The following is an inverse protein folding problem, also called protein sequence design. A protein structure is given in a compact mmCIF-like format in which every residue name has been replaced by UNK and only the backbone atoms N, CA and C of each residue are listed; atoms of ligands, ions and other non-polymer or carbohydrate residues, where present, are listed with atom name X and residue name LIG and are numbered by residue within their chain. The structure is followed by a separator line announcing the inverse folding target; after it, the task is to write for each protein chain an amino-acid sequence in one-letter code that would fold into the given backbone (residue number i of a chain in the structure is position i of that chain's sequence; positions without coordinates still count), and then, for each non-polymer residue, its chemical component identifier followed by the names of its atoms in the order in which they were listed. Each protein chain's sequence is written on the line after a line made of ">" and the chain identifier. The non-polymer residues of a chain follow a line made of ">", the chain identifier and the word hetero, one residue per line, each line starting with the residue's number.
data_IF_312734340761
#
_entry.id   IF_312734340761
#
_cell.length_a   1.000
_cell.length_b   1.000
_cell.length_c   1.000
_cell.angle_alpha   90.00
_cell.angle_beta   90.00
_cell.angle_gamma   90.00
#
_symmetry.space_group_name_H-M   'P 1'
#
loop_
_entity.id
_entity.type
_entity.pdbx_description
1 polymer ?
#
# COMPACT_ATOMS: atom_id res chain seq x y z
N UNK A 1 -3.28 22.66 -26.16
CA UNK A 1 -1.55 21.88 -26.10
C UNK A 1 -0.64 22.76 -24.96
N UNK A 2 -1.26 22.95 -23.95
CA UNK A 2 -1.05 23.33 -22.60
C UNK A 2 -0.50 21.92 -21.45
N UNK A 3 -1.16 20.60 -21.94
CA UNK A 3 -1.16 19.79 -20.83
C UNK A 3 -0.36 19.02 -20.58
N UNK A 4 1.10 18.70 -21.57
CA UNK A 4 2.63 18.13 -21.81
C UNK A 4 3.61 18.91 -21.33
N UNK A 5 3.79 19.85 -21.06
CA UNK A 5 5.01 20.70 -20.50
C UNK A 5 4.88 20.60 -19.18
N UNK A 6 4.02 20.41 -18.36
CA UNK A 6 3.93 20.88 -17.12
C UNK A 6 4.56 19.35 -16.22
N UNK A 7 4.43 17.94 -16.74
CA UNK A 7 4.79 16.87 -16.32
C UNK A 7 6.47 16.68 -16.46
N UNK A 8 6.86 17.23 -17.44
CA UNK A 8 8.02 17.16 -17.80
C UNK A 8 8.91 17.90 -16.52
N UNK A 9 8.66 19.10 -16.64
CA UNK A 9 9.36 20.47 -15.69
C UNK A 9 9.17 19.96 -14.43
N UNK A 10 7.79 19.49 -13.79
CA UNK A 10 7.64 19.33 -12.41
C UNK A 10 8.48 17.85 -11.88
N UNK A 11 8.30 16.71 -12.88
CA UNK A 11 9.25 16.10 -12.68
C UNK A 11 10.67 16.04 -12.46
N UNK A 12 11.44 17.05 -13.54
CA UNK A 12 12.72 17.68 -13.53
C UNK A 12 13.19 18.04 -12.34
N UNK A 13 12.46 18.78 -11.85
CA UNK A 13 12.32 19.54 -10.52
C UNK A 13 12.11 18.96 -9.23
N UNK A 14 11.55 17.66 -9.33
CA UNK A 14 11.29 16.42 -8.32
C UNK A 14 12.77 15.36 -8.43
N UNK A 15 13.48 15.62 -9.59
CA UNK A 15 14.68 14.87 -10.05
C UNK A 15 15.96 15.72 -9.60
N UNK A 16 15.81 17.45 -9.77
CA UNK A 16 16.54 18.26 -9.39
C UNK A 16 16.38 18.16 -7.84
N UNK A 17 15.86 17.68 -6.91
CA UNK A 17 15.40 17.29 -5.72
C UNK A 17 14.68 19.14 -5.52
N UNK A 18 14.45 20.08 -6.16
CA UNK A 18 13.70 21.02 -5.87
C UNK A 18 12.64 21.23 -5.21
N UNK A 19 11.82 20.34 -5.13
CA UNK A 19 10.39 19.82 -3.99
C UNK A 19 10.38 18.48 -3.88
N UNK A 20 9.74 18.68 -2.58
CA UNK A 20 9.66 17.42 -1.70
C UNK A 20 8.47 16.72 -2.60
N UNK A 21 8.63 15.20 -2.48
CA UNK A 21 7.61 14.26 -3.46
C UNK A 21 6.56 14.15 -2.69
N UNK A 22 6.26 14.52 -0.86
CA UNK A 22 5.24 14.10 -0.08
C UNK A 22 4.64 15.45 -0.05
N UNK A 23 5.16 16.45 -0.03
CA UNK A 23 4.72 17.49 0.12
C UNK A 23 4.06 18.93 -1.06
N UNK A 24 4.98 18.67 -2.16
CA UNK A 24 5.57 19.31 -3.26
C UNK A 24 5.55 21.00 -2.87
N UNK A 25 5.99 21.06 -1.63
CA UNK A 25 6.60 22.21 -1.38
C UNK A 25 7.84 22.51 -1.98
N UNK A 26 8.36 23.46 -2.76
CA UNK A 26 9.49 24.08 -3.29
C UNK A 26 10.45 23.91 -1.46
N UNK A 27 11.70 23.47 -2.37
CA UNK A 27 12.19 23.07 -1.12
C UNK A 27 13.69 24.56 -1.26
N UNK A 28 12.96 25.57 -1.39
CA UNK A 28 13.76 26.86 -1.07
C UNK A 28 14.73 26.99 0.58
N UNK A 29 15.75 27.05 0.38
CA UNK A 29 16.40 26.81 1.56
C UNK A 29 16.49 25.70 2.29
N UNK A 30 16.80 24.12 2.10
CA UNK A 30 17.10 23.18 2.68
C UNK A 30 17.71 22.60 1.85
N UNK A 31 17.67 22.63 0.54
CA UNK A 31 18.22 21.47 -0.36
C UNK A 31 19.97 21.55 -1.05
N UNK A 32 19.96 23.19 -0.85
CA UNK A 32 21.66 22.92 -1.83
C UNK A 32 22.73 22.28 -0.85
N UNK A 33 23.05 21.51 0.11
CA UNK A 33 23.48 20.78 0.73
C UNK A 33 23.93 19.50 0.46
N UNK A 34 22.95 18.62 0.03
CA UNK A 34 23.38 17.38 0.03
C UNK A 34 22.92 16.74 -1.73
N UNK A 35 22.57 16.97 -2.08
CA UNK A 35 22.58 16.49 -3.26
C UNK A 35 23.52 16.99 -4.68
N UNK A 36 24.44 18.26 -4.53
CA UNK A 36 25.56 18.31 -4.70
C UNK A 36 26.81 17.04 -5.18
N UNK A 37 26.51 15.81 -4.60
CA UNK A 37 27.53 14.56 -4.10
C UNK A 37 26.43 13.48 -5.24
N UNK A 38 25.58 14.02 -5.77
CA UNK A 38 25.24 12.63 -6.51
C UNK A 38 25.02 12.99 -7.94
N UNK A 39 25.78 14.19 -8.14
CA UNK A 39 26.00 14.81 -9.73
C UNK A 39 27.53 14.28 -10.32
N UNK A 40 27.89 13.35 -10.35
CA UNK A 40 28.85 12.23 -11.30
C UNK A 40 28.29 10.98 -11.73
N UNK A 41 27.24 11.23 -12.67
CA UNK A 41 27.29 10.54 -13.61
C UNK A 41 26.93 8.41 -13.00
N UNK A 42 25.35 8.46 -12.81
CA UNK A 42 25.00 7.33 -12.96
C UNK A 42 22.85 7.60 -12.43
N UNK A 43 21.94 7.58 -13.55
CA UNK A 43 20.87 7.69 -13.00
C UNK A 43 20.83 6.25 -13.57
N UNK A 44 20.56 4.98 -12.30
CA UNK A 44 19.77 4.17 -12.81
C UNK A 44 18.62 4.37 -11.60
N UNK A 45 17.59 4.55 -11.88
CA UNK A 45 16.56 4.63 -11.60
C UNK A 45 16.13 3.35 -10.80
N UNK A 46 16.00 3.90 -9.30
CA UNK A 46 15.71 2.71 -8.03
C UNK A 46 16.61 1.44 -8.11
N UNK A 47 16.73 0.84 -9.40
CA UNK A 47 17.00 -1.03 -9.13
C UNK A 47 18.45 -0.74 -8.87
N UNK A 48 19.63 0.09 -8.20
CA UNK A 48 20.72 -0.18 -7.44
C UNK A 48 20.75 0.68 -6.03
N UNK A 49 19.93 0.16 -5.27
CA UNK A 49 19.86 1.04 -4.29
C UNK A 49 20.86 -0.38 -2.96
N UNK A 50 21.37 -0.63 -3.08
CA UNK A 50 22.11 -1.81 -1.60
C UNK A 50 21.58 -1.82 -0.71
N UNK A 51 21.00 -3.06 -0.08
CA UNK A 51 20.10 -3.43 0.71
C UNK A 51 20.28 -3.53 1.83
N UNK A 52 21.57 -2.60 2.42
CA UNK A 52 22.20 -2.23 3.37
C UNK A 52 21.80 -1.57 4.87
N UNK A 53 21.11 -1.88 5.92
CA UNK A 53 19.93 -1.68 7.02
C UNK A 53 20.22 -0.16 7.64
N UNK A 54 19.28 0.20 7.46
CA UNK A 54 18.99 1.73 8.50
C UNK A 54 19.40 2.94 7.67
N UNK A 55 20.50 3.27 7.81
CA UNK A 55 21.11 4.69 7.11
C UNK A 55 20.53 4.75 5.65
N UNK A 56 21.35 4.12 4.96
CA UNK A 56 21.06 3.81 3.22
C UNK A 56 19.26 3.86 2.95
N UNK A 57 18.60 3.63 3.66
CA UNK A 57 17.27 3.40 3.05
C UNK A 57 16.53 5.21 3.58
N UNK A 58 17.29 5.92 5.07
CA UNK A 58 16.94 7.06 5.35
C UNK A 58 17.35 8.24 4.64
N UNK A 59 18.60 7.87 4.22
CA UNK A 59 19.25 8.76 3.10
C UNK A 59 18.53 8.71 1.99
N UNK A 60 18.04 7.80 1.56
CA UNK A 60 17.43 7.49 -0.32
C UNK A 60 16.33 8.11 0.15
N UNK A 61 15.06 8.41 1.55
CA UNK A 61 13.80 8.95 1.40
C UNK A 61 14.11 10.56 1.60
N UNK A 62 15.36 10.96 2.75
CA UNK A 62 15.71 12.42 2.84
C UNK A 62 16.00 13.11 1.12
N UNK A 63 16.74 12.07 0.04
CA UNK A 63 16.59 12.36 -0.80
C UNK A 63 15.79 12.75 -1.77
N UNK A 64 14.57 12.81 -1.10
CA UNK A 64 13.04 12.75 -1.87
C UNK A 64 12.04 13.56 -1.12
N UNK A 65 12.12 13.55 -0.31
CA UNK A 65 10.65 13.83 1.32
C UNK A 65 11.87 14.82 2.06
N UNK A 66 11.41 16.05 2.11
CA UNK A 66 11.50 16.89 3.19
C UNK A 66 11.61 16.94 4.25
N UNK A 67 12.51 17.69 4.84
CA UNK A 67 13.08 17.03 6.57
C UNK A 67 11.10 17.34 7.21
N UNK A 68 10.67 18.53 7.34
CA UNK A 68 9.12 18.84 8.06
C UNK A 68 8.01 17.55 7.21
N UNK A 69 8.59 16.96 6.03
CA UNK A 69 7.38 15.37 5.93
C UNK A 69 7.69 14.46 6.69
N UNK A 70 9.27 14.35 7.11
CA UNK A 70 10.20 12.86 7.31
C UNK A 70 9.22 13.06 8.95
N UNK A 71 9.71 14.44 9.25
CA UNK A 71 9.32 13.93 10.97
C UNK A 71 7.96 14.66 11.40
N UNK A 72 7.29 15.08 10.50
CA UNK A 72 5.78 14.70 10.74
C UNK A 72 5.09 13.79 10.08
N UNK A 73 5.87 12.76 10.05
CA UNK A 73 4.43 11.25 9.54
C UNK A 73 3.82 10.88 10.87
N UNK A 74 2.70 10.61 10.38
CA UNK A 74 1.31 9.97 10.99
C UNK A 74 1.31 8.84 11.28
N UNK A 75 2.50 8.58 12.20
CA UNK A 75 2.70 7.09 12.04
C UNK A 75 1.79 6.57 13.53
N UNK A 76 1.44 5.13 13.53
CA UNK A 76 0.19 4.90 14.62
C UNK A 76 1.46 4.05 15.42
N UNK A 77 0.23 3.92 16.98
CA UNK A 77 1.11 3.18 17.51
C UNK A 77 0.74 1.51 17.62
N UNK A 78 1.31 0.61 17.19
CA UNK A 78 0.94 -0.59 17.09
C UNK A 78 -0.01 -1.80 17.65
N UNK A 79 0.15 -0.79 18.94
CA UNK A 79 -1.16 -1.02 20.10
C UNK A 79 -2.96 -0.76 19.61
N UNK A 80 -2.59 0.43 18.97
CA UNK A 80 -4.05 0.77 18.11
C UNK A 80 -4.16 -0.11 17.03
N UNK A 81 -4.43 -1.04 17.13
CA UNK A 81 -5.20 -2.07 16.39
C UNK A 81 -6.84 -1.96 15.73
N UNK A 82 -6.93 -1.77 14.71
CA UNK A 82 -8.66 -1.53 14.43
C UNK A 82 -9.14 -3.14 14.92
N UNK A 83 -10.46 -3.46 15.23
CA UNK A 83 -10.96 -4.90 15.24
C UNK A 83 -12.17 -4.62 14.69
N UNK A 84 -12.32 -5.51 13.75
CA UNK A 84 -14.19 -5.85 12.95
C UNK A 84 -14.64 -6.38 14.47
N UNK A 85 -15.52 -5.74 14.70
CA UNK A 85 -17.01 -6.24 15.76
C UNK A 85 -17.67 -7.84 14.88
N UNK A 86 -17.51 -7.51 13.80
CA UNK A 86 -18.62 -8.79 13.08
C UNK A 86 -17.50 -10.03 13.18
N UNK A 87 -16.25 -10.07 12.72
CA UNK A 87 -15.41 -11.23 12.49
C UNK A 87 -14.28 -11.72 13.26
N UNK A 88 -13.99 -10.70 14.24
CA UNK A 88 -13.21 -10.76 15.00
C UNK A 88 -11.59 -10.70 14.13
N UNK A 89 -11.49 -9.79 13.04
CA UNK A 89 -10.81 -9.76 12.51
C UNK A 89 -9.56 -8.78 13.00
N UNK A 90 -8.38 -8.73 13.45
CA UNK A 90 -7.25 -7.49 13.40
C UNK A 90 -6.89 -7.15 12.02
N UNK A 91 -6.80 -5.83 12.05
CA UNK A 91 -6.66 -4.97 10.69
C UNK A 91 -4.99 -3.64 12.22
N UNK A 92 -4.11 -4.10 11.24
CA UNK A 92 -2.88 -3.41 11.45
C UNK A 92 -2.85 -2.33 10.51
N UNK A 93 -2.68 -0.82 11.23
CA UNK A 93 -2.09 0.55 10.34
C UNK A 93 -1.31 0.93 10.55
N UNK A 94 -0.18 1.43 9.48
CA UNK A 94 0.80 2.02 9.68
C UNK A 94 0.90 3.45 10.05
N UNK A 95 -0.06 4.23 9.72
CA UNK A 95 -0.72 5.58 9.49
C UNK A 95 -1.46 6.27 9.90
N UNK A 96 -1.85 7.04 10.51
CA UNK A 96 -3.12 7.64 10.18
C UNK A 96 -3.49 8.02 8.78
N UNK A 97 -4.44 8.31 8.34
CA UNK A 97 -4.82 8.58 6.61
C UNK A 97 -4.52 10.27 7.03
N UNK A 98 -3.23 11.06 6.66
CA UNK A 98 -3.28 12.28 6.86
C UNK A 98 -1.83 12.97 6.05
N UNK A 99 -1.37 13.75 5.63
CA UNK A 99 -0.67 14.74 4.80
C UNK A 99 0.53 13.59 5.87
N UNK A 100 2.08 13.39 5.17
CA UNK A 100 1.82 13.71 3.93
C UNK A 100 1.25 11.67 3.15
N UNK A 101 1.33 10.74 4.14
CA UNK A 101 0.97 9.66 3.47
C UNK A 101 -0.28 9.49 2.48
N UNK A 102 -1.52 10.13 2.75
CA UNK A 102 -2.66 10.71 2.21
C UNK A 102 -2.16 11.12 1.06
N UNK A 103 -1.43 12.24 0.92
CA UNK A 103 -1.19 12.80 -0.47
C UNK A 103 -0.52 11.58 -1.50
N UNK A 104 0.61 10.81 -0.93
CA UNK A 104 1.22 9.98 -1.75
C UNK A 104 0.66 8.92 -2.18
N UNK A 105 -0.39 8.46 -1.59
CA UNK A 105 -1.75 7.65 -1.51
C UNK A 105 -2.37 7.89 -2.91
N UNK A 106 -2.47 9.11 -2.96
CA UNK A 106 -4.17 10.07 -3.60
C UNK A 106 -2.93 9.97 -5.22
N UNK A 107 -1.50 10.02 -4.78
CA UNK A 107 -0.95 10.50 -6.11
C UNK A 107 -0.59 9.29 -7.13
N UNK A 108 -0.87 7.84 -5.92
CA UNK A 108 -0.60 6.23 -6.31
C UNK A 108 -2.31 5.75 -7.43
N UNK A 109 -3.11 6.87 -6.66
CA UNK A 109 -4.48 6.12 -7.03
C UNK A 109 -4.88 6.60 -8.09
N UNK A 110 -4.80 7.71 -8.30
CA UNK A 110 -5.25 8.90 -9.71
C UNK A 110 -4.55 9.15 -10.43
N UNK A 111 -2.95 9.56 -9.93
CA UNK A 111 -2.51 10.46 -11.06
C UNK A 111 -1.17 9.37 -11.79
N UNK A 112 -1.41 8.19 -11.82
CA UNK A 112 -0.30 7.07 -12.25
C UNK A 112 0.91 7.43 -11.38
N UNK A 113 1.29 7.85 -10.16
CA UNK A 113 2.60 7.74 -9.86
C UNK A 113 3.39 6.77 -8.98
N UNK A 114 3.56 5.85 -9.99
CA UNK A 114 4.02 4.54 -9.54
C UNK A 114 5.29 4.52 -8.81
N UNK A 115 6.13 5.60 -8.85
CA UNK A 115 6.98 5.63 -8.13
C UNK A 115 6.60 5.60 -6.44
N UNK A 116 5.27 6.36 -6.24
CA UNK A 116 4.98 6.24 -4.77
C UNK A 116 4.77 4.84 -4.10
N UNK A 117 4.48 3.97 -4.67
CA UNK A 117 4.69 1.98 -4.25
C UNK A 117 6.22 1.60 -3.74
N UNK A 118 7.00 2.40 -4.46
CA UNK A 118 8.48 1.87 -3.82
C UNK A 118 8.90 2.81 -2.67
N UNK A 119 8.03 3.98 -2.28
CA UNK A 119 8.35 4.98 -1.11
C UNK A 119 7.11 4.51 -0.32
N UNK A 120 6.12 4.13 -0.61
CA UNK A 120 5.35 3.43 0.67
C UNK A 120 5.73 1.96 1.05
N UNK A 121 6.39 0.91 -0.12
CA UNK A 121 7.47 -0.10 0.40
C UNK A 121 8.45 0.26 1.46
N UNK A 122 9.23 0.71 1.17
CA UNK A 122 10.43 1.62 2.15
C UNK A 122 9.84 1.78 3.65
N UNK A 123 8.46 2.82 3.91
CA UNK A 123 8.12 2.85 4.82
C UNK A 123 7.74 1.60 5.74
N UNK A 124 7.13 0.76 5.11
CA UNK A 124 7.03 -0.76 5.44
C UNK A 124 7.69 -1.41 5.77
N UNK A 125 8.85 -1.54 4.85
CA UNK A 125 10.25 -2.19 5.19
C UNK A 125 10.88 -1.44 6.76
N UNK A 126 10.85 -0.30 7.13
CA UNK A 126 11.54 0.16 8.43
C UNK A 126 10.72 0.08 9.27
N UNK A 127 9.48 0.11 8.79
CA UNK A 127 8.25 -0.44 10.33
C UNK A 127 8.37 -1.68 10.49
N UNK A 128 8.58 -2.50 10.01
CA UNK A 128 7.90 -4.27 9.84
C UNK A 128 8.07 -4.52 11.14
N UNK A 129 9.35 -4.65 11.78
CA UNK A 129 9.14 -4.99 13.15
C UNK A 129 8.12 -4.51 14.24
N UNK A 130 8.04 -3.18 13.70
CA UNK A 130 7.27 -2.63 15.31
C UNK A 130 5.62 -2.98 14.73
N UNK A 131 5.23 -3.30 13.44
CA UNK A 131 3.88 -4.14 12.90
C UNK A 131 3.81 -5.94 12.79
N UNK A 132 4.90 -6.33 13.09
CA UNK A 132 5.19 -8.14 13.12
C UNK A 132 4.73 -8.64 12.09
N UNK A 133 5.42 -7.89 10.67
CA UNK A 133 5.52 -8.42 9.46
C UNK A 133 6.50 -9.63 9.23
N UNK A 134 7.75 -9.92 9.89
CA UNK A 134 8.74 -10.91 9.97
C UNK A 134 8.56 -12.33 9.67
N UNK A 135 7.00 -12.84 9.74
CA UNK A 135 6.70 -14.22 10.24
C UNK A 135 7.13 -14.90 8.71
N UNK A 136 7.85 -16.05 8.66
CA UNK A 136 8.24 -16.42 7.59
C UNK A 136 6.60 -17.23 6.89
N UNK A 137 6.23 -17.90 7.77
CA UNK A 137 4.79 -18.54 7.53
C UNK A 137 3.69 -17.89 7.51
N UNK A 138 4.10 -16.40 6.92
CA UNK A 138 3.38 -15.95 6.53
C UNK A 138 2.97 -15.76 4.87
N UNK A 139 1.78 -15.11 4.12
CA UNK A 139 1.66 -15.30 2.82
C UNK A 139 1.09 -13.78 2.68
N UNK A 140 1.32 -12.90 1.94
CA UNK A 140 0.76 -11.51 1.79
C UNK A 140 -0.11 -11.72 0.43
N UNK A 141 -1.06 -11.16 0.39
CA UNK A 141 -2.15 -10.98 -0.24
C UNK A 141 -2.86 -9.97 -0.62
N UNK A 142 -2.18 -8.82 -1.41
CA UNK A 142 -3.28 -7.88 -2.24
C UNK A 142 -4.81 -7.85 -2.66
N UNK A 143 -5.47 -7.03 -1.59
CA UNK A 143 -7.08 -6.67 -1.84
C UNK A 143 -6.90 -6.67 -3.65
N UNK A 144 -7.81 -7.37 -4.29
CA UNK A 144 -7.48 -7.55 -5.75
C UNK A 144 -8.67 -6.29 -5.94
N UNK A 145 -8.15 -5.30 -7.11
CA UNK A 145 -9.09 -4.40 -7.99
C UNK A 145 -10.03 -5.21 -8.26
N UNK A 146 -11.15 -4.72 -9.46
CA UNK A 146 -12.09 -5.04 -9.95
C UNK A 146 -11.43 -5.21 -11.31
N UNK A 147 -11.72 -5.92 -12.24
CA UNK A 147 -11.09 -5.78 -13.53
C UNK A 147 -11.43 -4.35 -14.17
N UNK A 148 -12.74 -3.75 -14.31
CA UNK A 148 -13.27 -2.33 -14.72
C UNK A 148 -12.22 -1.49 -13.80
N UNK A 149 -12.10 -0.85 -13.04
CA UNK A 149 -11.01 -0.56 -12.01
C UNK A 149 -9.87 -0.60 -12.14
N UNK A 150 -9.17 -1.68 -12.67
CA UNK A 150 -8.10 -2.16 -12.74
C UNK A 150 -7.77 -1.26 -14.43
N UNK A 151 -8.36 -1.76 -15.27
CA UNK A 151 -8.41 -1.26 -16.77
C UNK A 151 -8.60 0.56 -16.82
N UNK A 152 -9.68 0.85 -15.66
CA UNK A 152 -9.04 2.70 -15.57
C UNK A 152 -7.69 3.06 -14.87
N UNK A 153 -7.45 2.42 -14.04
CA UNK A 153 -6.30 2.50 -13.14
C UNK A 153 -5.27 2.40 -14.28
N UNK A 154 -4.93 1.18 -14.64
CA UNK A 154 -3.53 -0.04 -15.14
C UNK A 154 -2.91 -0.40 -14.29
N UNK A 155 -3.29 -0.56 -13.19
CA UNK A 155 -2.56 -1.29 -11.92
C UNK A 155 -3.12 -1.18 -10.37
N UNK A 156 -3.20 -2.10 -9.58
CA UNK A 156 -3.53 -2.98 -8.32
C UNK A 156 -3.07 -2.03 -7.49
N UNK A 157 -2.69 -0.62 -6.89
CA UNK A 157 -2.14 0.09 -6.04
C UNK A 157 -1.64 -0.88 -4.99
N UNK A 158 -2.58 -1.84 -4.45
CA UNK A 158 -2.03 -2.57 -2.99
C UNK A 158 -1.33 -3.50 -3.35
N UNK A 159 -1.01 -4.26 -4.90
CA UNK A 159 -0.34 -4.69 -5.26
C UNK A 159 1.01 -4.23 -6.02
N UNK A 160 1.19 -2.94 -6.15
CA UNK A 160 2.86 -2.92 -6.53
C UNK A 160 3.12 -2.58 -5.12
N UNK A 161 2.42 -2.06 -4.36
CA UNK A 161 3.17 -2.00 -2.64
C UNK A 161 3.98 -2.93 -2.41
N UNK A 162 2.97 -4.23 -2.56
CA UNK A 162 3.17 -5.75 -1.63
C UNK A 162 4.76 -6.27 -2.04
N UNK A 163 4.29 -6.26 -3.62
CA UNK A 163 5.09 -6.62 -4.78
C UNK A 163 7.02 -5.87 -4.39
N UNK A 164 6.93 -4.44 -3.96
CA UNK A 164 8.20 -3.92 -3.59
C UNK A 164 8.36 -4.35 -2.33
N UNK A 165 7.34 -4.22 -1.70
CA UNK A 165 7.88 -4.56 -0.14
C UNK A 165 8.17 -5.63 -0.25
N UNK A 166 7.84 -6.91 -0.80
CA UNK A 166 8.56 -8.65 -0.61
C UNK A 166 9.99 -8.30 -1.34
N UNK A 167 10.01 -7.93 -2.26
CA UNK A 167 11.60 -8.13 -2.78
C UNK A 167 12.36 -6.98 -1.28
N UNK A 168 12.23 -6.40 -0.93
CA UNK A 168 12.86 -5.31 0.06
C UNK A 168 13.07 -6.33 1.51
N UNK A 169 11.45 -7.09 1.79
CA UNK A 169 11.47 -8.17 3.22
C UNK A 169 11.62 -9.38 2.70
N UNK A 170 12.12 -9.59 1.71
CA UNK A 170 12.25 -10.82 1.03
C UNK A 170 10.82 -12.13 1.84
N UNK A 171 9.43 -11.23 1.53
CA UNK A 171 8.44 -11.95 2.22
C UNK A 171 7.56 -13.06 1.10
N UNK A 172 6.61 -14.13 1.38
CA UNK A 172 5.72 -14.73 0.42
C UNK A 172 4.54 -14.00 -0.07
N UNK A 173 5.07 -13.96 -0.99
CA UNK A 173 3.45 -12.77 -2.01
C UNK A 173 2.59 -13.60 -2.75
N UNK A 174 1.31 -13.00 -2.52
CA UNK A 174 0.61 -14.04 -4.03
C UNK A 174 -0.72 -13.34 -4.53
N UNK A 175 -0.59 -12.82 -5.71
CA UNK A 175 -1.58 -11.76 -6.12
C UNK A 175 -2.91 -12.36 -6.81
N UNK A 176 -3.02 -14.05 -7.21
CA UNK A 176 -3.75 -14.39 -7.41
C UNK A 176 -4.60 -15.69 -6.77
N UNK A 177 -4.40 -15.47 -5.22
CA UNK A 177 -5.34 -15.89 -4.39
C UNK A 177 -6.60 -15.83 -4.54
N UNK A 178 -7.20 -14.61 -4.27
CA UNK A 178 -7.90 -13.74 -4.04
C UNK A 178 -8.53 -13.05 -5.50
N UNK A 179 -9.82 -13.31 -5.85
CA UNK A 179 -10.05 -12.78 -6.76
C UNK A 179 -11.91 -11.53 -6.47
N UNK A 180 -11.61 -10.33 -7.17
CA UNK A 180 -12.88 -9.66 -7.34
C UNK A 180 -13.92 -9.95 -7.83
N UNK A 181 -14.87 -10.04 -7.52
CA UNK A 181 -15.92 -11.02 -9.08
C UNK A 181 -17.27 -9.58 -9.37
N UNK A 182 -17.52 -8.97 -8.08
CA UNK A 182 -18.29 -7.88 -8.26
C UNK A 182 -18.08 -6.30 -8.02
N UNK A 183 -18.22 -5.74 -8.95
CA UNK A 183 -18.38 -4.26 -8.45
C UNK A 183 -19.00 -3.50 -7.32
N UNK A 184 -18.63 -3.24 -6.62
CA UNK A 184 -19.05 -2.94 -5.53
C UNK A 184 -19.50 -1.52 -5.63
N UNK A 185 -20.74 -0.84 -5.85
CA UNK A 185 -21.07 0.24 -6.11
C UNK A 185 -20.86 1.30 -4.85
N UNK A 186 -20.92 2.32 -4.37
CA UNK A 186 -20.62 3.70 -3.30
C UNK A 186 -22.01 3.15 -2.43
N UNK A 187 -21.78 3.07 -1.53
CA UNK A 187 -23.22 2.85 -0.28
C UNK A 187 -24.30 3.41 -0.21
N UNK A 188 -24.25 4.75 -1.65
CA UNK A 188 -25.04 5.75 -1.26
C UNK A 188 -26.10 5.63 -2.85
N UNK A 189 -26.23 4.34 -3.02
CA UNK A 189 -26.94 4.00 -4.35
C UNK A 189 -27.67 2.64 -4.36
N UNK A 190 -27.57 2.35 -3.11
CA UNK A 190 -28.46 0.54 -2.98
C UNK A 190 -29.78 1.06 -1.80
N UNK A 191 -30.50 0.81 -2.19
CA UNK A 191 -32.11 0.90 -1.50
C UNK A 191 -31.94 -0.40 -1.05
N UNK A 192 -32.06 -0.59 0.58
CA UNK A 192 -32.68 -1.51 0.93
C UNK A 192 -31.71 -1.95 2.07
N UNK A 193 -31.51 -2.97 2.85
CA UNK A 193 -30.87 -3.41 3.66
C UNK A 193 -30.30 -4.62 3.60
N UNK A 194 -32.07 -5.34 3.47
CA UNK A 194 -30.88 -7.26 2.59
C UNK A 194 -30.28 -7.54 1.89
N UNK A 195 -30.38 -6.13 0.43
CA UNK A 195 -29.99 -5.74 -0.88
C UNK A 195 -28.16 -5.45 -0.45
N UNK A 196 -28.33 -4.83 0.46
CA UNK A 196 -26.46 -4.41 0.89
C UNK A 196 -26.05 -5.41 1.76
N UNK A 197 -26.52 -6.31 2.70
CA UNK A 197 -25.81 -6.99 2.66
C UNK A 197 -25.12 -8.32 1.87
N UNK A 198 -26.37 -8.66 0.89
CA UNK A 198 -25.96 -9.55 -0.35
C UNK A 198 -25.53 -9.71 -1.19
N UNK A 199 -25.17 -8.06 -1.68
CA UNK A 199 -23.92 -7.47 -2.73
C UNK A 199 -22.80 -7.10 -2.07
N UNK A 200 -22.98 -6.88 -0.64
CA UNK A 200 -21.28 -7.17 0.21
C UNK A 200 -20.80 -8.83 -0.26
N UNK A 201 -21.95 -9.55 0.49
CA UNK A 201 -21.33 -10.88 0.08
C UNK A 201 -20.76 -11.42 -1.40
N UNK A 202 -19.91 -12.03 -1.22
CA UNK A 202 -19.33 -12.66 -2.80
C UNK A 202 -18.66 -11.68 -3.85
N UNK A 203 -18.53 -10.67 -3.06
CA UNK A 203 -17.56 -9.46 -4.15
C UNK A 203 -15.77 -10.17 -4.31
N UNK A 204 -15.26 -10.71 -3.28
CA UNK A 204 -14.56 -11.96 -3.27
C UNK A 204 -14.76 -13.38 -3.37
N UNK A 205 -13.57 -13.64 -4.27
CA UNK A 205 -13.61 -15.63 -3.96
C UNK A 205 -12.71 -16.18 -4.23
N UNK A 206 -12.22 -17.35 -3.49
CA UNK A 206 -10.61 -17.80 -3.71
C UNK A 206 -10.64 -18.32 -5.54
N UNK A 207 -9.37 -17.88 -5.83
CA UNK A 207 -9.79 -18.64 -7.65
C UNK A 207 -9.69 -20.18 -7.65
N UNK A 208 -10.33 -20.41 -8.72
CA UNK A 208 -10.41 -21.39 -8.67
C UNK A 208 -9.34 -22.69 -9.22
N UNK A 209 -8.53 -21.84 -9.75
CA UNK A 209 -6.91 -21.94 -10.50
C UNK A 209 -6.18 -22.48 -9.59
N UNK A 210 -6.81 -22.72 -8.15
CA UNK A 210 -5.55 -23.39 -7.07
C UNK A 210 -6.08 -24.44 -6.55
N UNK A 211 -5.36 -25.60 -7.10
CA UNK A 211 -5.33 -26.63 -6.55
C UNK A 211 -5.92 -27.27 -5.36
N UNK A 212 -6.69 -28.45 -4.93
CA UNK A 212 -6.35 -28.34 -3.35
C UNK A 212 -5.25 -28.55 -2.26
N UNK A 213 -4.46 -29.49 -2.88
CA UNK A 213 -3.36 -29.67 -2.71
C UNK A 213 -2.36 -28.31 -2.13
N UNK A 214 -2.15 -27.56 -3.31
CA UNK A 214 -1.61 -25.84 -2.89
C UNK A 214 -2.60 -25.10 -1.75
N UNK A 215 -3.69 -25.05 -1.67
CA UNK A 215 -4.80 -24.75 -0.82
C UNK A 215 -4.23 -24.81 0.48
N UNK A 216 -3.93 -26.21 0.89
CA UNK A 216 -3.72 -27.13 1.75
C UNK A 216 -2.45 -26.63 2.23
N UNK A 217 -1.48 -26.29 1.53
CA UNK A 217 -0.31 -25.94 1.66
C UNK A 217 -0.32 -24.44 2.57
N UNK A 218 -1.29 -23.63 1.77
CA UNK A 218 -1.56 -21.91 1.89
C UNK A 218 -2.58 -22.25 3.55
N UNK A 219 -3.23 -23.16 3.53
CA UNK A 219 -3.75 -23.28 5.32
C UNK A 219 -2.89 -23.07 6.08
N UNK A 220 -1.69 -24.18 6.45
CA UNK A 220 -0.87 -24.03 6.89
C UNK A 220 0.09 -22.55 7.66
N UNK A 221 -0.24 -21.74 6.37
CA UNK A 221 0.49 -20.26 6.28
C UNK A 221 -0.73 -19.47 6.88
N UNK A 222 0.05 -18.28 7.53
CA UNK A 222 -1.04 -16.93 7.72
C UNK A 222 -1.28 -16.29 6.60
N UNK A 223 -2.36 -16.03 6.43
CA UNK A 223 -2.63 -15.13 5.16
C UNK A 223 -2.79 -13.62 5.71
N UNK A 224 -1.89 -12.70 5.37
CA UNK A 224 -1.95 -11.30 5.38
C UNK A 224 -2.09 -10.51 4.57
N UNK A 225 -3.46 -10.06 4.82
CA UNK A 225 -4.33 -9.26 3.31
C UNK A 225 -4.19 -8.53 3.71
N UNK A 226 -3.71 -7.31 2.20
CA UNK A 226 -3.30 -6.16 2.23
C UNK A 226 -4.18 -4.92 1.59
N UNK A 227 -4.04 -3.93 2.15
CA UNK A 227 -5.11 -3.08 1.46
C UNK A 227 -4.06 -1.50 1.55
N UNK A 228 -4.21 -0.16 0.74
CA UNK A 228 -3.71 0.62 1.25
C UNK A 228 -4.44 1.53 1.98
N UNK A 229 -5.47 1.30 2.02
CA UNK A 229 -6.50 2.10 3.46
C UNK A 229 -7.58 1.65 3.63
N UNK A 230 -7.73 1.72 5.36
CA UNK A 230 -8.60 1.05 6.44
C UNK A 230 -9.47 2.52 6.32
N UNK A 231 -10.72 2.13 5.72
CA UNK A 231 -11.75 3.39 5.67
C UNK A 231 -12.66 2.77 7.02
N UNK A 232 -14.32 1.91 6.49
CA UNK A 232 -15.32 1.10 7.35
C UNK A 232 -15.14 0.09 7.56
N UNK A 233 -14.13 -0.76 7.20
CA UNK A 233 -13.27 -1.93 7.36
C UNK A 233 -14.00 -3.06 6.31
N UNK A 234 -15.37 -2.48 5.38
CA UNK A 234 -15.71 -3.00 4.62
C UNK A 234 -15.41 -4.32 3.67
N UNK A 235 -14.43 -3.58 3.11
CA UNK A 235 -13.74 -4.30 1.71
C UNK A 235 -12.80 -5.60 2.45
N UNK A 236 -12.14 -5.10 3.22
CA UNK A 236 -11.47 -6.04 4.41
C UNK A 236 -12.02 -7.16 4.58
N UNK A 237 -13.26 -7.07 5.30
CA UNK A 237 -13.82 -8.08 5.91
C UNK A 237 -14.41 -8.65 4.38
N UNK A 238 -14.75 -8.09 3.85
CA UNK A 238 -15.68 -8.78 2.48
C UNK A 238 -14.46 -9.91 1.71
N UNK A 239 -12.76 -9.42 1.76
CA UNK A 239 -12.17 -10.07 0.98
C UNK A 239 -11.64 -11.42 2.20
N UNK A 240 -12.16 -11.13 3.72
CA UNK A 240 -11.75 -12.28 4.76
C UNK A 240 -12.62 -13.03 4.72
N UNK A 241 -13.93 -12.75 4.50
CA UNK A 241 -14.93 -14.12 4.27
C UNK A 241 -14.67 -15.20 3.69
N UNK A 242 -14.07 -15.37 1.95
CA UNK A 242 -13.53 -16.77 1.63
C UNK A 242 -12.77 -17.33 1.79
N UNK A 243 -11.24 -16.74 2.65
CA UNK A 243 -10.20 -17.30 2.89
C UNK A 243 -10.81 -18.11 4.33
N UNK A 244 -11.51 -17.14 5.54
CA UNK A 244 -11.66 -17.78 6.27
C UNK A 244 -12.87 -19.11 6.20
N UNK A 245 -13.74 -19.14 5.06
CA UNK A 245 -14.48 -20.38 5.03
C UNK A 245 -13.53 -21.76 4.31
N UNK A 246 -12.55 -20.95 3.33
CA UNK A 246 -11.57 -22.40 2.91
C UNK A 246 -10.48 -22.50 3.90
N UNK A 247 -10.72 -22.00 5.53
CA UNK A 247 -10.01 -22.32 6.88
C UNK A 247 -8.74 -21.86 6.96
N UNK A 248 -8.51 -20.61 6.13
CA UNK A 248 -7.18 -19.89 6.04
C UNK A 248 -7.43 -19.28 7.99
N UNK A 249 -6.24 -19.56 8.60
CA UNK A 249 -6.17 -18.06 9.69
C UNK A 249 -6.05 -16.52 8.86
N UNK A 250 -6.49 -15.23 8.99
CA UNK A 250 -6.30 -14.38 8.49
C UNK A 250 -5.99 -13.24 9.52
N UNK A 251 -4.67 -12.43 8.89
CA UNK A 251 -4.54 -10.83 9.75
C UNK A 251 -4.90 -9.88 8.43
N UNK A 252 -4.89 -9.01 8.70
CA UNK A 252 -5.00 -7.57 7.90
C UNK A 252 -3.86 -6.14 8.60
N UNK A 253 -3.23 -5.82 6.95
CA UNK A 253 -2.55 -5.03 6.94
C UNK A 253 -2.49 -3.26 6.23
N UNK A 254 -2.50 -2.39 6.56
CA UNK A 254 -3.00 -0.82 5.60
C UNK A 254 -1.83 -0.43 5.46
N UNK A 255 -1.61 0.16 4.31
CA UNK A 255 -0.70 1.37 4.99
C UNK A 255 -1.12 2.89 5.73
N UNK A 256 -2.80 2.96 5.29
CA UNK A 256 -2.91 4.19 6.35
C UNK A 256 -4.69 3.46 6.99
N UNK A 257 -4.99 4.41 7.61
CA UNK A 257 -6.54 4.19 8.41
C UNK A 257 -7.07 5.29 8.47
N UNK A 258 -8.49 5.88 8.03
CA UNK A 258 -8.84 6.64 8.64
C UNK A 258 -9.30 6.88 10.26
N UNK A 259 -8.95 7.35 10.96
CA UNK A 259 -8.83 7.70 12.88
C UNK A 259 -10.51 8.28 12.72
N UNK A 260 -11.85 7.67 12.90
CA UNK A 260 -12.77 7.90 13.71
C UNK A 260 -12.59 8.42 14.75
N UNK A 261 -12.43 9.81 14.74
CA UNK A 261 -12.83 10.99 15.75
C UNK A 261 -14.49 10.18 16.82
#
# INVERSE_FOLDING_TARGET
>A
MVTKLIKVEAIKRILNGEICVACQASTKDNFLRQVRLLRLGSIKFFDQVPISLNESCLNHLQSYICRNCLQNLPILSHNKIWQSEKMRLQVNSLFSYQRPISNMIVQLKFYHKQYFAKLLAIFIFLLRQKFLLDNQDSIFVPIPLHQNRLKERGYNQAELIIKETAKLANLNFDNKLLLRTKITKKQTEVKGFEERQKNMSEAFVINSAYHIEHLNKFKKKQVVLFDDVLTTGSTIEAATKPLLKAGFKVKALTIAREDFI
#
